data_IF_077025892025
#
_entry.id   IF_077025892025
#
_cell.length_a   1.000
_cell.length_b   1.000
_cell.length_c   1.000
_cell.angle_alpha   90.00
_cell.angle_beta   90.00
_cell.angle_gamma   90.00
#
_symmetry.space_group_name_H-M   'P 1'
#
loop_
_entity.id
_entity.type
_entity.pdbx_description
1 polymer ?
#
# COMPACT_ATOMS: atom_id res chain seq x y z
N UNK A 1 22.79 -45.69 -25.47
CA UNK A 1 21.77 -45.18 -24.59
C UNK A 1 22.37 -43.43 -24.48
N UNK A 2 21.91 -42.49 -25.08
CA UNK A 2 22.41 -41.19 -24.55
C UNK A 2 22.34 -41.02 -22.82
N UNK A 3 24.00 -40.64 -22.54
CA UNK A 3 23.99 -40.31 -20.87
C UNK A 3 22.95 -39.26 -20.74
N UNK A 4 22.17 -39.83 -19.24
CA UNK A 4 21.35 -38.54 -18.82
C UNK A 4 22.57 -37.35 -19.10
N UNK A 5 21.81 -35.66 -18.96
CA UNK A 5 22.88 -34.70 -19.32
C UNK A 5 22.32 -33.80 -17.30
N UNK A 6 23.23 -33.62 -17.75
CA UNK A 6 23.52 -33.02 -16.06
C UNK A 6 24.24 -34.10 -14.54
N UNK A 7 24.63 -32.97 -13.32
CA UNK A 7 25.28 -33.77 -12.53
C UNK A 7 23.82 -34.88 -11.47
N UNK A 8 24.34 -35.75 -10.72
CA UNK A 8 23.68 -36.96 -9.70
C UNK A 8 23.01 -35.31 -8.54
N UNK A 9 21.82 -35.02 -8.73
CA UNK A 9 21.32 -34.52 -7.24
C UNK A 9 22.27 -35.12 -5.66
N UNK A 10 21.90 -36.32 -5.63
CA UNK A 10 22.66 -36.81 -4.25
C UNK A 10 23.86 -36.43 -4.24
N UNK A 11 24.54 -37.03 -5.26
CA UNK A 11 26.25 -36.71 -4.97
C UNK A 11 27.32 -35.70 -5.71
N UNK A 12 26.24 -35.09 -6.63
CA UNK A 12 26.49 -34.06 -7.64
C UNK A 12 27.54 -33.83 -8.48
N UNK A 13 28.30 -35.05 -9.32
CA UNK A 13 29.31 -35.62 -9.90
C UNK A 13 27.83 -35.94 -11.27
N UNK A 14 28.40 -35.42 -12.69
CA UNK A 14 28.38 -35.90 -13.77
C UNK A 14 28.68 -37.26 -14.19
N UNK A 15 27.54 -37.86 -14.76
CA UNK A 15 27.71 -39.53 -15.49
C UNK A 15 28.86 -39.67 -16.35
N UNK A 16 28.99 -40.58 -16.46
CA UNK A 16 29.78 -41.48 -17.44
C UNK A 16 29.76 -42.59 -17.83
N UNK A 17 29.92 -42.72 -19.22
CA UNK A 17 30.02 -44.46 -19.60
C UNK A 17 30.25 -45.04 -18.65
N UNK A 18 29.83 -46.40 -18.95
CA UNK A 18 29.30 -47.53 -17.51
C UNK A 18 28.73 -46.81 -16.47
N UNK A 19 28.48 -45.95 -16.32
CA UNK A 19 27.53 -45.97 -14.95
C UNK A 19 26.04 -46.26 -14.77
N UNK A 20 25.90 -47.47 -13.76
CA UNK A 20 24.55 -47.66 -13.48
C UNK A 20 23.73 -46.81 -12.93
N UNK A 21 22.33 -46.02 -13.80
CA UNK A 21 21.18 -45.18 -14.15
C UNK A 21 20.44 -45.51 -13.51
N UNK A 22 19.52 -45.14 -12.55
CA UNK A 22 17.96 -44.62 -12.38
C UNK A 22 17.81 -43.42 -12.50
N UNK A 23 16.42 -43.69 -13.56
CA UNK A 23 15.71 -42.66 -13.42
C UNK A 23 14.28 -42.20 -12.31
N UNK A 24 14.30 -41.25 -12.04
CA UNK A 24 12.56 -41.05 -11.51
C UNK A 24 11.61 -41.07 -12.15
N UNK A 25 10.59 -42.59 -12.19
CA UNK A 25 9.79 -42.19 -12.82
C UNK A 25 8.87 -40.94 -12.91
N UNK A 26 8.50 -40.12 -11.84
CA UNK A 26 7.74 -39.41 -10.99
C UNK A 26 8.26 -37.75 -12.06
N UNK A 27 9.69 -37.84 -11.81
CA UNK A 27 10.36 -36.01 -12.39
C UNK A 27 11.19 -36.32 -13.27
N UNK A 28 11.35 -37.42 -13.70
CA UNK A 28 12.75 -37.85 -14.57
C UNK A 28 13.95 -37.17 -14.50
N UNK A 29 14.43 -37.03 -12.84
CA UNK A 29 15.63 -36.99 -12.16
C UNK A 29 16.67 -38.12 -12.44
N UNK A 30 17.75 -38.54 -13.29
CA UNK A 30 18.49 -39.45 -13.43
C UNK A 30 19.26 -39.06 -11.57
N UNK A 31 19.64 -40.52 -11.44
CA UNK A 31 20.28 -40.85 -10.67
C UNK A 31 21.75 -42.12 -10.85
N UNK A 32 23.12 -41.78 -9.81
CA UNK A 32 23.64 -43.26 -9.47
C UNK A 32 22.79 -44.32 -8.66
N UNK A 33 22.86 -45.69 -9.83
CA UNK A 33 22.00 -46.59 -8.56
C UNK A 33 22.03 -47.07 -7.46
N UNK A 34 23.97 -46.72 -6.46
CA UNK A 34 24.23 -46.11 -5.69
C UNK A 34 23.63 -45.30 -4.88
N UNK A 35 23.83 -43.77 -5.34
CA UNK A 35 23.29 -43.12 -4.84
C UNK A 35 21.50 -43.05 -4.64
N UNK A 36 20.74 -43.68 -5.24
CA UNK A 36 19.44 -43.92 -5.60
C UNK A 36 18.73 -44.78 -4.42
N UNK A 37 19.53 -45.99 -4.34
CA UNK A 37 19.48 -47.06 -3.17
C UNK A 37 20.09 -46.33 -1.85
N UNK A 38 21.25 -45.74 -1.76
CA UNK A 38 20.97 -45.14 -0.35
C UNK A 38 20.39 -43.89 0.14
N UNK A 39 19.57 -43.24 -0.73
CA UNK A 39 18.23 -42.29 -0.57
C UNK A 39 17.01 -43.33 0.40
N UNK A 40 16.98 -44.21 -0.84
CA UNK A 40 15.81 -45.47 -1.06
C UNK A 40 14.45 -44.53 -1.97
N UNK A 41 14.24 -42.83 -2.33
CA UNK A 41 13.59 -42.85 -2.76
C UNK A 41 13.97 -41.24 -3.95
N UNK A 42 13.54 -40.59 -4.62
CA UNK A 42 13.89 -39.50 -4.82
C UNK A 42 14.04 -38.43 -3.49
N UNK A 43 15.05 -37.62 -4.10
CA UNK A 43 15.37 -36.66 -3.22
C UNK A 43 14.36 -34.93 -3.28
N UNK A 44 13.84 -35.10 -4.87
CA UNK A 44 12.64 -34.47 -4.88
C UNK A 44 11.23 -35.08 -4.74
N UNK A 45 10.54 -36.07 -4.35
CA UNK A 45 9.36 -36.87 -3.43
C UNK A 45 8.53 -35.45 -3.20
N UNK A 46 9.00 -34.91 -2.22
CA UNK A 46 7.90 -33.71 -2.00
C UNK A 46 7.64 -32.63 -3.12
N UNK A 47 8.41 -32.35 -4.49
CA UNK A 47 7.55 -31.65 -5.50
C UNK A 47 7.09 -32.67 -6.46
N UNK A 48 6.78 -33.92 -6.25
CA UNK A 48 5.99 -34.64 -7.47
C UNK A 48 4.77 -34.60 -6.94
N UNK A 49 4.12 -33.87 -6.30
CA UNK A 49 2.97 -33.52 -5.85
C UNK A 49 2.38 -32.29 -6.59
N UNK A 50 3.39 -31.22 -6.97
CA UNK A 50 3.27 -30.21 -8.29
C UNK A 50 3.55 -30.53 -9.42
N UNK A 51 3.94 -31.68 -9.86
CA UNK A 51 4.19 -31.94 -11.47
C UNK A 51 5.71 -31.44 -11.71
N UNK A 52 6.85 -31.69 -10.53
CA UNK A 52 7.73 -30.95 -10.76
C UNK A 52 8.43 -32.14 -12.16
N UNK A 53 9.01 -31.57 -12.97
CA UNK A 53 10.03 -32.18 -14.27
C UNK A 53 11.47 -31.44 -13.99
N UNK A 54 12.40 -32.79 -13.99
CA UNK A 54 13.40 -32.09 -13.47
C UNK A 54 14.35 -31.54 -15.06
N UNK A 55 14.73 -30.32 -15.07
CA UNK A 55 15.10 -29.66 -15.91
C UNK A 55 16.76 -29.68 -15.55
N UNK A 56 17.85 -29.73 -16.58
CA UNK A 56 19.18 -30.65 -16.45
C UNK A 56 20.26 -29.11 -16.50
N UNK A 57 20.82 -28.73 -15.77
CA UNK A 57 21.55 -27.95 -15.38
C UNK A 57 22.72 -27.40 -16.95
N UNK A 58 22.95 -28.56 -17.32
CA UNK A 58 23.93 -28.69 -18.23
C UNK A 58 23.17 -28.99 -19.87
N UNK A 59 21.96 -29.03 -20.24
CA UNK A 59 21.05 -29.54 -21.27
C UNK A 59 21.44 -28.45 -22.64
N UNK A 60 21.74 -28.78 -23.58
CA UNK A 60 21.89 -27.86 -24.58
C UNK A 60 20.39 -27.21 -24.74
N UNK A 61 20.58 -26.04 -25.41
CA UNK A 61 18.59 -25.53 -25.77
C UNK A 61 18.39 -26.62 -27.24
N UNK A 62 17.68 -27.37 -26.90
CA UNK A 62 16.58 -27.70 -28.07
C UNK A 62 16.41 -26.34 -28.31
N UNK A 63 15.76 -26.15 -30.25
CA UNK A 63 15.95 -24.70 -30.14
C UNK A 63 14.04 -24.72 -30.00
N UNK A 64 14.03 -23.62 -28.44
CA UNK A 64 12.85 -23.16 -28.00
C UNK A 64 13.66 -22.69 -26.66
N UNK A 65 14.65 -21.83 -27.08
CA UNK A 65 14.84 -21.23 -25.71
C UNK A 65 15.78 -19.75 -26.26
N UNK A 66 14.76 -18.72 -26.14
CA UNK A 66 16.00 -17.47 -25.85
C UNK A 66 16.99 -16.83 -26.85
N UNK A 67 16.75 -15.92 -27.31
CA UNK A 67 16.06 -14.13 -27.09
C UNK A 67 16.71 -13.36 -28.38
N UNK A 68 16.36 -11.97 -28.93
CA UNK A 68 16.50 -10.95 -27.62
C UNK A 68 15.33 -9.97 -28.10
N UNK A 69 14.86 -9.13 -26.51
CA UNK A 69 14.45 -8.06 -27.32
C UNK A 69 13.23 -7.82 -28.29
N UNK A 70 12.21 -7.85 -27.13
CA UNK A 70 10.94 -6.31 -27.84
C UNK A 70 9.78 -6.74 -28.64
N UNK A 71 8.88 -5.69 -28.02
CA UNK A 71 7.75 -5.54 -28.96
C UNK A 71 6.50 -6.75 -28.03
N UNK A 72 5.64 -6.28 -27.58
CA UNK A 72 4.65 -6.99 -27.13
C UNK A 72 3.37 -7.55 -28.21
N UNK A 73 2.73 -8.25 -27.59
CA UNK A 73 1.56 -8.91 -27.78
C UNK A 73 1.15 -9.47 -27.18
N UNK A 74 -0.48 -9.20 -26.55
CA UNK A 74 -1.52 -10.04 -25.35
C UNK A 74 -1.20 -11.41 -26.62
N UNK A 75 -1.94 -12.38 -25.72
CA UNK A 75 -2.88 -12.97 -25.62
C UNK A 75 -3.23 -13.99 -24.41
N UNK A 76 -4.58 -14.25 -24.22
CA UNK A 76 -5.32 -14.61 -23.36
C UNK A 76 -5.21 -16.29 -23.71
N UNK A 77 -4.99 -16.92 -22.26
CA UNK A 77 -6.31 -18.23 -21.60
C UNK A 77 -5.60 -19.74 -22.48
N UNK A 78 -5.42 -20.26 -21.55
CA UNK A 78 -5.87 -21.48 -21.28
C UNK A 78 -5.55 -22.07 -20.06
N UNK A 79 -6.00 -22.79 -18.90
CA UNK A 79 -5.85 -22.88 -17.65
C UNK A 79 -4.90 -24.48 -17.15
N UNK A 80 -4.24 -24.79 -16.43
CA UNK A 80 -4.28 -25.55 -15.64
C UNK A 80 -4.26 -24.93 -13.87
N UNK A 81 -4.90 -25.08 -12.88
CA UNK A 81 -4.93 -24.65 -11.46
C UNK A 81 -3.43 -24.97 -10.31
N UNK A 82 -3.46 -24.11 -9.89
CA UNK A 82 -3.14 -24.24 -8.32
C UNK A 82 -1.79 -23.65 -8.36
N UNK A 83 -1.52 -22.25 -8.65
CA UNK A 83 -1.18 -21.05 -7.96
C UNK A 83 -1.92 -19.44 -8.59
N UNK A 84 -3.24 -19.36 -7.84
CA UNK A 84 -3.35 -18.22 -8.09
C UNK A 84 -2.13 -16.55 -7.51
N UNK A 85 -1.42 -16.26 -8.10
CA UNK A 85 -0.94 -14.84 -7.81
C UNK A 85 0.33 -15.17 -8.21
N UNK A 86 0.89 -13.57 -8.55
CA UNK A 86 1.99 -13.27 -8.05
C UNK A 86 3.21 -13.07 -6.97
N UNK A 87 4.06 -14.03 -7.02
CA UNK A 87 5.36 -14.15 -6.02
C UNK A 87 5.86 -12.38 -5.71
N UNK A 88 6.40 -12.10 -5.02
CA UNK A 88 6.63 -10.84 -4.52
C UNK A 88 8.71 -11.62 -4.59
N UNK A 89 9.20 -10.50 -5.60
CA UNK A 89 10.74 -10.66 -5.87
C UNK A 89 11.21 -10.01 -4.27
N UNK A 90 10.78 -9.45 -3.90
CA UNK A 90 11.73 -9.28 -2.38
C UNK A 90 11.24 -9.46 -1.13
N UNK A 91 10.21 -10.41 -0.76
CA UNK A 91 9.82 -10.68 0.99
C UNK A 91 9.24 -12.08 0.36
N UNK A 92 8.65 -12.54 -0.66
CA UNK A 92 8.39 -14.07 -1.30
C UNK A 92 6.23 -13.78 -1.05
N UNK A 93 6.01 -13.05 -0.73
CA UNK A 93 4.60 -13.06 -0.65
C UNK A 93 3.66 -13.33 -2.10
N UNK A 94 2.71 -14.52 -1.85
CA UNK A 94 2.17 -14.61 -3.14
C UNK A 94 0.86 -13.62 -3.13
N UNK A 95 0.66 -12.83 -4.00
CA UNK A 95 0.09 -11.43 -4.50
C UNK A 95 -1.34 -11.67 -5.08
N UNK A 96 -2.54 -11.47 -5.52
CA UNK A 96 -3.37 -11.58 -6.39
C UNK A 96 -2.47 -11.01 -7.79
N UNK A 97 -2.42 -11.81 -9.36
CA UNK A 97 -2.24 -11.35 -10.37
C UNK A 97 -2.30 -10.20 -10.81
N UNK A 98 -3.46 -9.10 -10.15
CA UNK A 98 -3.93 -8.22 -10.25
C UNK A 98 -3.36 -6.97 -9.54
N UNK A 99 -2.30 -7.63 -8.32
CA UNK A 99 -1.68 -6.70 -7.48
C UNK A 99 -0.59 -6.05 -8.38
N UNK A 100 -0.90 -4.54 -8.60
CA UNK A 100 0.60 -3.85 -9.13
C UNK A 100 1.96 -3.47 -7.81
N UNK A 101 1.41 -4.09 -6.66
CA UNK A 101 2.33 -3.80 -5.45
C UNK A 101 1.83 -5.04 -4.45
N UNK A 102 3.35 -5.64 -3.93
CA UNK A 102 3.06 -6.56 -3.47
C UNK A 102 1.82 -5.99 -1.68
N UNK A 103 1.37 -6.82 -1.60
CA UNK A 103 0.32 -6.56 0.06
C UNK A 103 1.31 -6.64 1.29
N UNK A 104 2.34 -7.46 1.35
CA UNK A 104 3.05 -7.59 2.04
C UNK A 104 4.15 -6.28 2.64
N UNK A 105 4.94 -6.13 1.41
CA UNK A 105 6.13 -5.16 1.57
C UNK A 105 5.91 -4.06 0.76
N UNK A 106 5.13 -3.99 -0.26
CA UNK A 106 4.75 -2.75 -1.56
C UNK A 106 5.67 -3.01 -2.72
N UNK A 107 6.52 -3.83 -2.49
CA UNK A 107 7.53 -3.68 -3.87
C UNK A 107 6.36 -4.00 -5.05
N UNK A 108 7.02 -3.38 -6.37
CA UNK A 108 6.48 -3.51 -7.58
C UNK A 108 6.68 -4.85 -7.95
N UNK A 109 5.08 -5.38 -8.28
CA UNK A 109 4.94 -6.83 -9.01
C UNK A 109 5.35 -6.68 -10.48
N UNK A 110 4.89 -6.10 -11.11
CA UNK A 110 4.92 -5.73 -12.72
C UNK A 110 6.27 -4.92 -12.98
N UNK A 111 7.05 -4.85 -13.80
CA UNK A 111 7.45 -3.80 -13.65
C UNK A 111 6.98 -2.85 -15.17
N UNK A 112 6.81 -1.71 -15.01
CA UNK A 112 6.40 -0.46 -16.22
C UNK A 112 7.77 -0.29 -17.21
N UNK A 113 7.80 -0.99 -18.07
CA UNK A 113 8.61 -0.34 -19.17
C UNK A 113 9.10 1.43 -19.09
N UNK A 114 10.76 1.08 -19.23
CA UNK A 114 11.17 2.90 -18.70
C UNK A 114 10.95 3.56 -19.69
N UNK A 115 10.14 5.00 -19.36
CA UNK A 115 10.81 6.14 -20.28
C UNK A 115 11.72 6.66 -20.53
N UNK A 116 12.07 7.79 -21.78
CA UNK A 116 13.10 8.15 -21.71
C UNK A 116 13.76 9.12 -20.99
N UNK A 117 15.10 9.58 -20.88
CA UNK A 117 15.63 10.29 -19.63
C UNK A 117 15.30 11.45 -20.10
N UNK A 118 14.37 12.59 -19.35
CA UNK A 118 14.43 13.88 -19.48
C UNK A 118 12.66 14.56 -19.50
N UNK A 119 12.83 14.56 -18.31
CA UNK A 119 11.44 15.29 -17.83
C UNK A 119 11.62 15.67 -16.33
N UNK A 120 11.63 16.93 -16.05
CA UNK A 120 11.90 17.66 -15.11
C UNK A 120 10.22 17.79 -14.72
N UNK A 121 9.36 16.75 -13.79
CA UNK A 121 8.42 17.67 -13.14
C UNK A 121 7.33 16.58 -12.77
N UNK A 122 7.12 15.56 -12.95
CA UNK A 122 7.04 14.39 -12.31
C UNK A 122 6.21 14.05 -11.03
N UNK A 123 6.25 14.77 -9.91
CA UNK A 123 6.75 14.20 -8.56
C UNK A 123 5.97 15.11 -7.73
N UNK A 124 4.55 15.41 -8.04
CA UNK A 124 3.89 16.24 -6.69
C UNK A 124 1.97 15.67 -6.97
N UNK A 125 1.92 14.66 -8.25
CA UNK A 125 0.66 13.85 -8.14
C UNK A 125 0.50 12.99 -8.56
N UNK A 126 0.38 11.41 -7.67
CA UNK A 126 -0.17 10.59 -7.99
C UNK A 126 -0.32 9.95 -9.05
N UNK A 127 -0.38 9.73 -10.42
CA UNK A 127 -1.11 9.47 -11.14
C UNK A 127 -0.27 9.11 -12.88
N UNK A 128 -0.51 8.07 -12.67
CA UNK A 128 -0.33 7.21 -14.38
C UNK A 128 1.04 7.63 -15.16
N UNK A 129 1.68 7.10 -14.64
CA UNK A 129 3.29 6.98 -15.88
C UNK A 129 4.03 6.21 -15.70
N UNK A 130 4.59 5.39 -15.80
CA UNK A 130 5.30 4.02 -16.19
C UNK A 130 6.71 4.58 -14.91
N UNK A 131 6.92 5.52 -13.96
CA UNK A 131 7.92 5.71 -13.18
C UNK A 131 8.78 4.30 -12.56
N UNK A 132 9.89 4.20 -13.23
CA UNK A 132 10.71 2.81 -12.35
C UNK A 132 10.91 3.86 -10.98
N UNK A 133 10.42 2.58 -10.36
CA UNK A 133 10.40 2.55 -8.84
C UNK A 133 11.45 1.58 -8.73
N UNK A 134 12.16 2.45 -8.35
CA UNK A 134 13.51 1.21 -7.44
C UNK A 134 12.87 0.05 -6.64
N UNK A 135 13.59 -1.22 -6.77
CA UNK A 135 13.09 -1.80 -5.45
C UNK A 135 13.56 -1.09 -4.01
N UNK A 136 12.36 -1.59 -2.80
CA UNK A 136 12.49 -0.45 -2.07
C UNK A 136 13.32 -1.34 -1.53
N UNK A 137 14.02 -0.56 -0.62
CA UNK A 137 14.83 -0.91 0.35
C UNK A 137 14.90 -0.97 1.67
N UNK A 138 15.07 -2.03 2.03
CA UNK A 138 14.28 -2.60 3.56
C UNK A 138 15.74 -2.48 4.35
N UNK A 139 16.81 -2.20 4.12
CA UNK A 139 17.85 -2.15 4.79
C UNK A 139 18.09 -0.93 5.87
N UNK A 140 18.57 -1.41 7.25
CA UNK A 140 18.80 -0.50 8.18
C UNK A 140 17.48 -0.06 9.28
N UNK A 141 17.44 0.65 9.27
CA UNK A 141 16.70 1.20 10.38
C UNK A 141 15.85 3.10 10.25
N UNK A 142 14.92 3.40 10.72
CA UNK A 142 14.50 4.40 10.95
C UNK A 142 13.21 4.29 11.91
N UNK A 143 14.10 5.71 12.78
CA UNK A 143 13.34 5.73 14.54
C UNK A 143 14.41 4.64 15.42
N UNK A 144 14.90 3.95 14.84
CA UNK A 144 15.76 2.81 15.80
C UNK A 144 14.70 1.55 15.08
N UNK A 145 13.90 1.64 14.49
CA UNK A 145 13.09 0.72 14.11
C UNK A 145 13.28 -0.25 12.50
N UNK A 146 13.48 -1.57 12.28
CA UNK A 146 14.11 -1.88 10.96
C UNK A 146 12.88 -1.46 10.02
N UNK A 147 13.72 -1.00 9.11
CA UNK A 147 12.51 -0.64 7.60
C UNK A 147 11.55 -1.66 6.99
N UNK A 148 11.67 -3.49 7.62
CA UNK A 148 11.27 -4.41 7.21
C UNK A 148 10.03 -4.11 8.38
N UNK A 149 10.36 -3.91 9.63
CA UNK A 149 8.69 -4.14 10.25
C UNK A 149 7.62 -2.44 9.93
N UNK A 150 9.11 -1.46 9.71
CA UNK A 150 8.03 -0.45 9.18
C UNK A 150 6.76 -0.54 7.86
N UNK A 151 7.76 -1.93 6.72
CA UNK A 151 6.90 -1.98 5.96
C UNK A 151 5.72 -2.75 6.04
N UNK A 152 5.94 -3.71 7.20
CA UNK A 152 4.99 -4.66 7.55
C UNK A 152 3.76 -3.53 8.01
N UNK A 153 4.19 -3.07 8.94
CA UNK A 153 3.22 -2.03 9.35
C UNK A 153 2.62 -0.62 8.70
N UNK A 154 3.21 -0.44 7.48
CA UNK A 154 2.71 0.62 6.68
C UNK A 154 1.91 -0.27 5.52
N UNK A 155 1.98 -1.49 5.04
CA UNK A 155 1.53 -2.74 4.16
C UNK A 155 2.14 -1.80 3.13
N UNK A 156 0.90 -1.46 2.07
CA UNK A 156 0.49 -1.46 0.65
C UNK A 156 1.48 0.13 -0.09
N UNK A 157 1.26 1.04 0.72
CA UNK A 157 1.62 2.23 0.56
C UNK A 157 3.50 2.44 1.47
N UNK A 158 4.26 1.63 2.12
CA UNK A 158 5.43 1.67 2.13
C UNK A 158 6.20 2.09 1.18
N UNK A 159 6.08 2.11 0.22
CA UNK A 159 7.26 2.54 -1.08
C UNK A 159 6.80 4.00 -1.28
N UNK A 160 6.09 4.25 -0.36
CA UNK A 160 5.68 5.99 -0.59
C UNK A 160 5.91 5.94 0.71
N UNK A 161 6.17 5.68 1.56
CA UNK A 161 6.17 6.71 3.20
C UNK A 161 7.88 6.17 3.69
N UNK A 162 8.30 5.48 3.33
CA UNK A 162 9.69 4.79 3.89
C UNK A 162 10.77 5.40 3.34
N UNK A 163 10.81 6.45 1.57
CA UNK A 163 12.04 6.75 1.51
C UNK A 163 11.58 8.71 1.94
N UNK A 164 10.53 9.16 1.99
CA UNK A 164 10.15 10.50 2.80
C UNK A 164 10.24 10.16 4.21
N UNK A 165 10.52 9.34 4.81
CA UNK A 165 10.74 8.97 6.94
C UNK A 165 12.41 8.71 6.87
N UNK A 166 12.89 7.88 5.74
CA UNK A 166 14.13 8.42 5.74
C UNK A 166 15.14 9.64 5.52
N UNK A 167 14.59 10.05 3.93
CA UNK A 167 14.87 11.63 3.87
C UNK A 167 14.44 12.58 5.25
N UNK A 168 13.22 12.21 6.11
CA UNK A 168 12.95 13.14 7.18
C UNK A 168 14.24 13.38 8.30
N UNK A 169 14.51 11.69 8.31
CA UNK A 169 15.28 11.38 9.20
C UNK A 169 16.79 12.00 9.11
N UNK A 170 17.15 11.56 8.07
CA UNK A 170 18.75 12.44 7.51
C UNK A 170 18.54 13.82 7.49
N UNK A 171 17.75 14.62 7.12
CA UNK A 171 17.85 15.73 7.40
C UNK A 171 17.78 16.34 8.76
N UNK A 172 17.09 15.74 9.24
CA UNK A 172 16.99 15.75 11.13
C UNK A 172 15.42 16.89 11.13
N UNK A 173 14.49 16.52 10.04
CA UNK A 173 13.44 17.66 9.46
C UNK A 173 12.18 17.18 10.08
N UNK A 174 11.54 17.73 10.59
CA UNK A 174 9.97 17.11 10.63
C UNK A 174 9.11 17.08 9.53
N UNK A 175 9.21 18.02 8.51
CA UNK A 175 8.12 18.47 7.64
C UNK A 175 8.39 17.99 6.34
N UNK A 176 7.40 17.43 5.92
CA UNK A 176 6.87 16.52 4.77
C UNK A 176 5.85 16.41 4.45
N UNK A 177 5.98 17.26 3.11
CA UNK A 177 3.93 17.32 2.25
C UNK A 177 3.56 16.67 2.15
N UNK A 178 2.54 15.78 2.71
CA UNK A 178 1.56 15.23 2.19
C UNK A 178 0.17 15.99 1.64
N UNK A 179 0.26 16.15 -0.11
CA UNK A 179 -0.74 16.92 -0.32
C UNK A 179 -1.72 15.95 0.04
N UNK A 180 -2.48 14.85 -0.08
CA UNK A 180 -3.50 14.36 0.06
C UNK A 180 -4.37 14.54 1.20
N UNK A 181 -3.31 14.54 2.39
CA UNK A 181 -3.93 15.49 3.84
C UNK A 181 -4.67 16.91 3.51
N UNK A 182 -3.36 17.73 3.14
CA UNK A 182 -4.14 18.93 2.62
C UNK A 182 -5.62 19.66 2.46
N UNK A 183 -5.96 18.83 1.42
CA UNK A 183 -7.67 18.35 0.53
C UNK A 183 -8.35 17.30 1.88
N UNK A 184 -7.89 16.22 2.40
CA UNK A 184 -8.85 15.39 3.45
C UNK A 184 -8.19 15.31 4.37
N UNK A 185 -7.82 15.65 5.54
CA UNK A 185 -6.86 15.92 6.55
C UNK A 185 -7.76 14.62 7.68
N UNK A 186 -9.57 15.22 7.61
CA UNK A 186 -9.67 14.07 8.88
C UNK A 186 -9.69 12.17 8.16
N UNK A 187 -9.76 12.38 7.08
CA UNK A 187 -9.81 11.28 6.34
C UNK A 187 -8.84 10.37 6.43
N UNK A 188 -7.69 11.23 5.99
CA UNK A 188 -6.28 10.78 6.03
C UNK A 188 -6.20 10.07 7.48
N UNK A 189 -6.35 10.90 8.90
CA UNK A 189 -6.09 10.40 10.08
C UNK A 189 -6.96 9.01 10.06
N UNK A 190 -8.04 8.94 9.69
CA UNK A 190 -8.80 8.01 10.32
C UNK A 190 -8.51 6.52 9.26
N UNK A 191 -8.33 7.10 7.93
CA UNK A 191 -7.32 5.91 7.28
C UNK A 191 -5.78 5.34 7.76
N UNK A 192 -5.43 5.94 7.94
CA UNK A 192 -3.97 5.74 8.94
C UNK A 192 -4.02 5.35 10.53
N UNK A 193 -5.52 5.22 10.84
CA UNK A 193 -5.90 4.32 12.12
C UNK A 193 -5.52 5.49 13.52
N UNK A 194 -5.56 6.81 13.19
CA UNK A 194 -4.72 7.87 14.11
C UNK A 194 -6.41 8.52 14.51
N UNK A 195 -6.78 7.65 15.36
CA UNK A 195 -8.22 8.10 15.90
C UNK A 195 -8.71 9.55 16.26
N UNK A 196 -7.66 10.01 17.39
CA UNK A 196 -7.22 11.19 18.11
C UNK A 196 -7.14 12.29 17.55
N UNK A 197 -6.17 12.13 16.33
CA UNK A 197 -5.96 13.45 15.37
C UNK A 197 -7.25 12.87 14.04
N UNK A 198 -8.04 11.70 14.09
CA UNK A 198 -9.22 12.00 13.05
C UNK A 198 -10.19 12.99 13.88
N UNK A 199 -10.59 13.07 14.98
CA UNK A 199 -11.14 13.52 15.61
C UNK A 199 -11.18 14.86 16.06
N UNK A 200 -9.84 15.36 16.40
CA UNK A 200 -9.55 17.03 16.06
C UNK A 200 -9.85 17.46 14.75
N UNK A 201 -9.10 17.27 13.77
CA UNK A 201 -9.35 17.47 12.46
C UNK A 201 -10.96 17.60 12.25
N UNK A 202 -11.38 16.84 12.70
CA UNK A 202 -12.95 16.62 12.24
C UNK A 202 -13.88 17.71 12.80
N UNK A 203 -13.61 17.46 14.10
CA UNK A 203 -14.09 18.72 15.09
C UNK A 203 -13.69 20.38 14.43
N UNK A 204 -12.35 20.23 14.50
CA UNK A 204 -11.94 22.15 13.86
C UNK A 204 -12.56 22.09 12.35
N UNK A 205 -13.03 20.66 11.19
CA UNK A 205 -13.53 21.28 10.37
C UNK A 205 -14.79 21.54 10.23
N UNK A 206 -15.79 20.65 11.58
CA UNK A 206 -16.93 21.08 11.36
C UNK A 206 -17.08 22.49 12.14
N UNK A 207 -16.26 22.67 12.82
CA UNK A 207 -16.38 24.23 13.54
C UNK A 207 -16.28 25.83 12.71
N UNK A 208 -15.18 25.36 11.66
CA UNK A 208 -14.31 26.49 11.51
C UNK A 208 -15.38 26.25 9.81
N UNK A 209 -16.54 25.56 9.19
CA UNK A 209 -17.12 25.45 8.26
C UNK A 209 -19.01 25.92 8.35
N UNK A 210 -19.05 26.02 10.21
CA UNK A 210 -20.47 26.55 10.63
C UNK A 210 -20.10 27.83 10.13
N UNK A 211 -19.37 28.66 10.36
CA UNK A 211 -20.01 30.13 9.56
C UNK A 211 -20.25 30.24 8.16
N UNK A 212 -19.58 29.68 7.33
CA UNK A 212 -19.82 29.57 5.81
C UNK A 212 -21.32 28.71 5.86
N UNK A 213 -21.81 28.07 6.16
CA UNK A 213 -23.36 27.47 6.12
C UNK A 213 -24.06 28.12 6.50
N UNK A 214 -23.63 29.06 7.84
CA UNK A 214 -24.59 30.13 8.37
C UNK A 214 -24.77 31.62 7.01
N UNK A 215 -23.56 31.72 6.40
CA UNK A 215 -23.71 33.12 5.58
C UNK A 215 -24.67 32.40 4.10
N UNK A 216 -24.41 31.08 3.49
CA UNK A 216 -25.53 30.60 2.63
C UNK A 216 -26.73 30.64 3.08
N UNK A 217 -27.20 29.92 4.26
CA UNK A 217 -28.48 30.04 4.87
C UNK A 217 -28.90 31.54 4.74
N UNK A 218 -27.94 32.48 5.06
CA UNK A 218 -28.61 33.76 5.11
C UNK A 218 -28.93 34.31 3.85
N UNK A 219 -28.08 34.12 3.09
CA UNK A 219 -28.36 34.02 1.35
C UNK A 219 -29.26 33.77 1.05
N UNK A 220 -29.67 32.82 1.80
CA UNK A 220 -31.42 31.94 1.14
C UNK A 220 -32.22 32.31 1.96
N UNK A 221 -32.41 32.98 3.00
CA UNK A 221 -33.56 34.11 3.31
C UNK A 221 -33.38 33.94 4.74
N UNK A 222 -32.54 33.41 5.18
CA UNK A 222 -32.74 32.98 6.68
C UNK A 222 -32.71 34.25 7.65
N UNK A 223 -33.50 34.96 8.22
CA UNK A 223 -33.49 36.27 8.43
C UNK A 223 -33.32 36.37 10.22
N UNK A 224 -33.07 35.21 11.08
CA UNK A 224 -33.35 34.76 12.63
C UNK A 224 -31.58 35.62 13.08
N UNK A 225 -30.13 35.88 12.24
CA UNK A 225 -29.54 35.76 12.77
C UNK A 225 -29.38 37.17 13.47
N UNK A 226 -28.66 37.38 14.83
CA UNK A 226 -27.82 38.41 15.13
C UNK A 226 -27.33 39.28 14.49
N UNK A 227 -27.11 38.71 13.57
CA UNK A 227 -25.61 39.46 12.82
C UNK A 227 -26.27 39.74 11.47
N UNK A 228 -25.21 40.97 11.13
CA UNK A 228 -25.55 42.15 9.81
C UNK A 228 -24.91 40.46 8.81
N UNK A 229 -25.23 40.44 7.39
CA UNK A 229 -24.56 39.98 6.42
C UNK A 229 -23.08 40.40 6.31
N UNK A 230 -22.68 41.46 6.50
CA UNK A 230 -21.46 41.88 6.29
C UNK A 230 -19.79 41.05 7.27
N UNK A 231 -21.00 41.23 8.95
CA UNK A 231 -20.14 40.41 9.59
C UNK A 231 -19.76 39.20 9.82
N UNK A 232 -21.29 38.17 9.55
CA UNK A 232 -20.74 37.05 8.66
C UNK A 232 -20.25 36.26 8.15
N UNK A 233 -19.98 37.32 6.87
CA UNK A 233 -18.95 37.08 5.68
C UNK A 233 -17.59 37.21 6.11
N UNK A 234 -17.30 38.64 6.54
CA UNK A 234 -16.24 38.64 7.01
C UNK A 234 -15.53 37.37 8.76
N UNK A 235 -16.58 37.01 9.13
CA UNK A 235 -16.26 35.82 10.05
C UNK A 235 -16.33 34.28 9.17
N UNK A 236 -16.65 34.39 8.02
CA UNK A 236 -17.03 33.23 7.08
C UNK A 236 -14.97 33.17 6.42
N UNK A 237 -15.08 34.25 5.82
CA UNK A 237 -13.87 34.20 5.48
C UNK A 237 -12.53 34.55 6.48
N UNK A 238 -12.45 34.79 7.70
CA UNK A 238 -11.64 34.30 8.54
C UNK A 238 -11.59 32.86 9.10
N UNK A 239 -13.10 32.50 9.00
CA UNK A 239 -12.61 30.90 9.38
C UNK A 239 -11.60 30.14 8.26
N UNK A 240 -12.31 30.71 6.84
CA UNK A 240 -11.81 29.78 5.98
C UNK A 240 -9.90 30.18 5.57
N UNK A 241 -9.72 31.09 5.77
CA UNK A 241 -8.23 31.39 6.39
C UNK A 241 -7.72 30.68 7.39
N UNK A 242 -8.01 30.41 8.60
CA UNK A 242 -7.75 29.40 9.83
C UNK A 242 -7.91 27.98 9.08
N UNK A 243 -8.93 27.75 8.38
CA UNK A 243 -9.02 25.86 8.19
C UNK A 243 -7.72 26.17 6.78
N UNK A 244 -7.31 26.94 6.21
CA UNK A 244 -6.36 26.54 4.95
C UNK A 244 -4.63 26.94 5.69
N UNK A 245 -4.63 27.56 7.08
CA UNK A 245 -3.24 27.49 7.33
C UNK A 245 -3.24 26.24 8.00
N UNK A 246 -4.09 25.96 8.71
CA UNK A 246 -4.40 24.58 9.39
C UNK A 246 -4.26 23.51 8.40
N UNK A 247 -5.08 23.07 7.87
CA UNK A 247 -5.18 22.24 6.19
C UNK A 247 -3.21 22.23 6.19
N UNK A 248 -2.55 23.46 5.54
CA UNK A 248 -1.09 23.77 5.12
C UNK A 248 -0.40 22.91 6.81
N UNK A 249 -1.08 22.82 8.07
CA UNK A 249 0.24 22.47 9.31
C UNK A 249 -0.14 21.39 9.09
N UNK A 250 -1.34 20.53 8.85
CA UNK A 250 -1.35 19.30 8.51
C UNK A 250 -0.81 18.36 7.81
N UNK A 251 -0.88 19.09 6.59
CA UNK A 251 -0.14 18.72 5.18
C UNK A 251 1.36 18.44 5.34
N UNK A 252 2.11 19.73 6.33
CA UNK A 252 3.73 19.88 6.46
C UNK A 252 3.77 18.74 7.24
N UNK A 253 2.94 18.01 8.82
CA UNK A 253 3.72 17.42 9.30
C UNK A 253 2.90 16.15 9.95
N UNK A 254 1.81 15.51 8.68
CA UNK A 254 1.18 14.40 9.11
C UNK A 254 2.19 12.75 8.89
N UNK A 255 3.12 13.06 8.11
CA UNK A 255 4.36 12.34 7.97
C UNK A 255 5.09 12.04 9.48
N UNK A 256 5.19 13.12 9.80
CA UNK A 256 5.66 13.04 11.54
C UNK A 256 5.01 12.46 12.12
N UNK A 257 3.59 13.12 12.56
CA UNK A 257 2.97 12.66 13.31
C UNK A 257 2.20 11.35 13.12
N UNK A 258 2.10 10.70 11.84
CA UNK A 258 2.19 9.51 11.42
C UNK A 258 3.63 8.62 12.24
N UNK A 259 4.90 8.71 11.63
CA UNK A 259 6.09 8.09 12.52
C UNK A 259 6.08 7.85 13.84
N UNK A 260 5.78 9.28 14.92
CA UNK A 260 5.82 9.34 15.99
C UNK A 260 4.35 8.10 16.67
N UNK A 261 3.92 8.34 15.73
CA UNK A 261 2.53 7.44 16.65
C UNK A 261 3.12 5.89 15.57
N UNK A 262 2.95 5.52 14.73
CA UNK A 262 3.34 4.17 14.51
C UNK A 262 4.28 3.82 14.91
N UNK A 263 5.42 4.42 15.24
CA UNK A 263 7.23 3.99 16.03
C UNK A 263 6.77 4.10 17.23
N UNK A 264 5.97 4.37 18.14
CA UNK A 264 5.31 4.05 19.28
C UNK A 264 4.45 2.99 19.68
N UNK A 265 3.54 2.41 18.88
CA UNK A 265 2.88 1.38 18.59
C UNK A 265 3.60 -0.11 18.09
N UNK A 266 4.76 -0.14 16.84
CA UNK A 266 5.49 -0.85 16.98
C UNK A 266 6.35 -1.22 18.26
N UNK A 267 6.96 -0.14 18.91
CA UNK A 267 7.47 -0.71 19.92
C UNK A 267 6.73 -1.42 21.08
N UNK A 268 5.53 -0.58 21.17
CA UNK A 268 4.75 -1.22 22.37
C UNK A 268 4.35 -3.18 21.85
N UNK A 269 4.21 -3.24 20.64
CA UNK A 269 4.00 -4.79 19.95
C UNK A 269 5.15 -5.88 20.39
N UNK A 270 6.17 -4.95 19.78
CA UNK A 270 7.75 -5.87 20.09
C UNK A 270 7.70 -6.25 21.74
N UNK A 271 7.20 -5.56 22.47
CA UNK A 271 7.54 -5.40 24.05
C UNK A 271 6.50 -6.76 24.58
N UNK A 272 5.14 -6.31 23.24
CA UNK A 272 4.08 -7.57 24.23
C UNK A 272 3.57 -8.74 23.72
N UNK A 273 4.67 -8.90 22.08
CA UNK A 273 4.77 -10.54 21.48
C UNK A 273 6.38 -10.36 21.19
N UNK A 274 6.98 -11.06 22.32
CA UNK A 274 8.19 -11.50 21.91
C UNK A 274 8.45 -12.51 20.88
N UNK A 275 7.23 -13.49 20.56
CA UNK A 275 7.07 -14.05 19.43
C UNK A 275 7.71 -13.62 17.94
N UNK A 276 8.24 -14.10 17.64
CA UNK A 276 8.43 -12.98 16.30
C UNK A 276 7.28 -12.89 14.91
N UNK A 277 6.64 -14.59 15.18
CA UNK A 277 5.52 -14.59 14.20
C UNK A 277 3.76 -13.83 14.72
N UNK A 278 3.75 -14.14 15.97
CA UNK A 278 2.87 -13.62 16.47
C UNK A 278 3.38 -11.74 16.27
N UNK A 279 4.60 -11.25 16.80
CA UNK A 279 4.53 -9.93 16.31
C UNK A 279 4.18 -9.58 14.44
N UNK A 280 5.02 -10.30 13.77
CA UNK A 280 4.84 -9.64 12.68
C UNK A 280 3.37 -10.11 12.29
N UNK A 281 2.67 -10.64 12.38
CA UNK A 281 1.21 -10.88 12.52
C UNK A 281 0.94 -9.83 12.84
N UNK A 282 1.09 -9.29 14.11
CA UNK A 282 0.30 -8.00 14.90
C UNK A 282 1.02 -6.54 14.52
N UNK A 283 1.58 -6.55 13.81
CA UNK A 283 2.26 -5.67 12.89
C UNK A 283 1.29 -5.59 11.65
N UNK A 284 0.71 -6.45 11.05
CA UNK A 284 0.45 -6.45 9.41
C UNK A 284 -1.52 -6.11 10.57
N UNK A 285 -1.75 -6.58 11.53
CA UNK A 285 -3.37 -6.44 11.81
C UNK A 285 -3.69 -4.49 12.29
N UNK A 286 -2.69 -3.97 12.97
CA UNK A 286 -2.71 -3.14 14.25
C UNK A 286 -2.10 -1.95 13.42
N UNK A 287 -1.37 -2.33 12.31
CA UNK A 287 -1.05 -0.84 11.37
C UNK A 287 -1.61 -1.04 9.94
N UNK A 288 -1.50 -0.99 8.56
CA UNK A 288 -2.11 -1.04 6.91
C UNK A 288 -3.12 0.34 7.56
N UNK A 289 -4.60 0.05 6.74
CA UNK A 289 -5.12 1.34 6.42
C UNK A 289 -6.51 0.78 6.57
N UNK A 290 -7.69 1.81 6.85
CA UNK A 290 -8.70 1.62 7.63
C UNK A 290 -10.22 2.26 6.65
N UNK A 291 -10.05 1.71 5.91
CA UNK A 291 -11.56 2.43 3.93
C UNK A 291 -12.32 2.28 5.45
N UNK A 292 -13.01 1.78 6.14
CA UNK A 292 -14.62 1.50 7.18
C UNK A 292 -14.14 2.82 8.01
N UNK A 293 -13.08 3.30 8.65
CA UNK A 293 -13.22 4.53 9.16
C UNK A 293 -13.27 5.94 8.18
N UNK A 294 -12.44 5.71 7.07
CA UNK A 294 -13.46 6.80 6.08
C UNK A 294 -14.43 7.16 5.40
N UNK A 295 -15.56 5.98 5.54
CA UNK A 295 -16.55 5.82 5.12
C UNK A 295 -17.44 6.55 6.18
N UNK A 296 -16.67 6.03 7.37
CA UNK A 296 -18.12 6.77 8.81
C UNK A 296 -17.48 8.25 9.04
N UNK A 297 -16.34 8.96 8.77
CA UNK A 297 -15.80 10.12 8.53
C UNK A 297 -16.78 10.80 7.91
N UNK A 298 -16.70 10.30 6.11
CA UNK A 298 -17.29 10.81 4.91
C UNK A 298 -18.68 11.30 5.48
N UNK A 299 -19.59 9.69 6.33
CA UNK A 299 -20.97 10.05 6.97
C UNK A 299 -21.23 10.72 7.58
N UNK A 300 -20.28 11.02 8.74
CA UNK A 300 -20.42 12.19 9.81
C UNK A 300 -20.25 13.59 9.04
N UNK A 301 -19.70 13.74 8.49
CA UNK A 301 -19.49 15.37 7.70
C UNK A 301 -20.95 15.33 7.25
N UNK A 302 -21.30 14.70 6.41
CA UNK A 302 -22.71 14.66 5.64
C UNK A 302 -23.81 14.72 6.14
N UNK A 303 -24.00 14.16 7.60
CA UNK A 303 -24.59 13.99 8.52
C UNK A 303 -24.70 15.44 9.39
N UNK A 304 -23.62 15.68 9.79
CA UNK A 304 -23.57 17.14 10.51
C UNK A 304 -23.81 18.11 9.57
N UNK A 305 -23.88 17.98 8.43
CA UNK A 305 -24.09 19.13 7.54
C UNK A 305 -25.71 19.20 7.22
N UNK A 306 -26.48 17.73 7.06
CA UNK A 306 -27.69 17.83 7.30
C UNK A 306 -28.38 18.16 8.52
N UNK A 307 -27.80 17.69 9.95
CA UNK A 307 -28.16 17.82 10.94
C UNK A 307 -28.24 19.40 11.14
N UNK A 308 -27.46 20.17 10.64
CA UNK A 308 -26.92 21.62 10.39
C UNK A 308 -28.18 22.48 9.89
N UNK A 309 -28.17 21.94 8.64
CA UNK A 309 -29.24 22.67 7.87
C UNK A 309 -30.32 22.11 7.98
N UNK A 310 -31.14 21.16 8.65
CA UNK A 310 -32.36 20.69 9.37
C UNK A 310 -32.91 21.38 10.55
N UNK A 311 -31.95 22.20 11.49
CA UNK A 311 -32.01 23.20 12.74
C UNK A 311 -32.33 24.43 12.26
N UNK A 312 -32.43 24.58 10.73
CA UNK A 312 -33.02 26.26 10.15
C UNK A 312 -33.91 26.13 9.17
N UNK A 313 -34.40 24.71 9.10
CA UNK A 313 -35.76 24.76 8.24
C UNK A 313 -36.66 24.86 7.78
N UNK A 314 -37.30 25.44 9.16
CA UNK A 314 -38.45 25.90 9.78
C UNK A 314 -38.59 27.33 9.17
N UNK A 315 -37.63 28.19 9.89
CA UNK A 315 -37.30 29.25 9.77
C UNK A 315 -36.68 29.30 8.28
N UNK A 316 -36.29 28.63 7.53
CA UNK A 316 -35.97 29.33 6.06
C UNK A 316 -37.03 29.09 5.06
N UNK A 317 -37.85 27.75 5.89
CA UNK A 317 -39.37 27.65 4.98
C UNK A 317 -40.25 29.01 5.10
N UNK A 318 -40.47 29.64 6.31
CA UNK A 318 -41.18 30.99 6.98
C UNK A 318 -40.54 32.54 5.73
N UNK A 319 -39.52 32.04 5.77
CA UNK A 319 -38.48 33.19 5.44
C UNK A 319 -38.90 33.27 3.56
N UNK A 320 -38.48 31.97 3.18
CA UNK A 320 -39.25 31.50 1.65
C UNK A 320 -40.64 31.89 0.96
N UNK A 321 -41.40 31.27 2.29
CA UNK A 321 -42.97 31.60 1.94
C UNK A 321 -43.53 33.16 1.76
N UNK A 322 -42.66 34.32 2.90
CA UNK A 322 -42.52 35.54 3.00
C UNK A 322 -42.44 36.19 1.63
N UNK A 323 -40.90 35.80 1.53
CA UNK A 323 -40.60 36.41 -0.18
C UNK A 323 -41.61 35.79 -1.42
N UNK A 324 -42.09 34.73 -1.02
CA UNK A 324 -42.86 34.46 -2.34
C UNK A 324 -44.48 34.77 -2.83
N UNK A 325 -44.79 35.28 -1.33
CA UNK A 325 -46.26 35.86 -1.17
C UNK A 325 -47.33 34.86 -1.01
N UNK A 326 -46.95 33.33 -0.43
CA UNK A 326 -47.88 32.35 -0.04
C UNK A 326 -48.46 32.67 1.61
#
# INVERSE_FOLDING_TARGET
>A
MSLPQGPCPVCDKDFKDGDDIVICPSCGAPYHRACYQQVGQCVFTARHASGFEYKSPKAPPSPEAETPSGTGYDTAAANDDTVKGTLCPQCGTINDASNIFCTRCGTPLHTAASPPPGGFGGQMFGGTGGAYVPPLDLSGEIDGIAKKDWAQFIGSSAPVYLPRMAQMQARKGKVSLMLSVFFVSPCYFAYRKMWGWAALALACLLVLQAPTMLLLLAEGGLTVLPLSLEALNNLSVAASYVQLAMQLVFALFALFLYQKHGGKKIRQLRQNHPEEEVYQASLAKKGGVSIIGVVVVIAIIIAASYIFSALFLDELMVALSATLGY
#
